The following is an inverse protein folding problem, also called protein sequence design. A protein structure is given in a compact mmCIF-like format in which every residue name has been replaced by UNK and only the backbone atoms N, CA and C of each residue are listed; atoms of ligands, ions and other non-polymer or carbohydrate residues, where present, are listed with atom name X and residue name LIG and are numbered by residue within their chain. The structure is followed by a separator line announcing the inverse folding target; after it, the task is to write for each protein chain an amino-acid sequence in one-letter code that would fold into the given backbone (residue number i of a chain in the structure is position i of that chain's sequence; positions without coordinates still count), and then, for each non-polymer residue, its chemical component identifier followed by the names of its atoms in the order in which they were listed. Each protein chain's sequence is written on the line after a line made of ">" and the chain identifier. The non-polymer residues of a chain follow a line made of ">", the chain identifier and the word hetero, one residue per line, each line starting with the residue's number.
data_IF_321389177605
#
_entry.id   IF_321389177605
#
_cell.length_a   1.000
_cell.length_b   1.000
_cell.length_c   1.000
_cell.angle_alpha   90.00
_cell.angle_beta   90.00
_cell.angle_gamma   90.00
#
_symmetry.space_group_name_H-M   'P 1'
#
loop_
_entity.id
_entity.type
_entity.pdbx_description
1 polymer ?
#
# COMPACT_ATOMS: atom_id res chain seq x y z
N UNK A 1 59.48 45.54 -22.23
CA UNK A 1 58.64 46.20 -22.94
C UNK A 1 58.42 44.74 -23.60
N UNK A 2 56.79 44.28 -23.20
CA UNK A 2 55.93 43.23 -24.10
C UNK A 2 55.56 41.87 -22.89
N UNK A 3 54.53 41.55 -21.95
CA UNK A 3 53.25 41.40 -22.09
C UNK A 3 53.18 39.63 -21.85
N UNK A 4 52.70 39.43 -20.44
CA UNK A 4 51.47 38.73 -19.78
C UNK A 4 50.88 37.96 -20.94
N UNK A 5 50.71 37.04 -20.39
CA UNK A 5 49.48 35.90 -20.47
C UNK A 5 49.31 34.89 -19.36
N UNK A 6 48.74 35.47 -18.48
CA UNK A 6 47.85 34.38 -17.09
C UNK A 6 47.41 33.70 -17.91
N UNK A 7 47.22 32.34 -17.34
CA UNK A 7 46.13 31.48 -17.50
C UNK A 7 45.73 31.11 -16.83
N UNK A 8 44.69 31.32 -15.94
CA UNK A 8 43.24 31.14 -15.33
C UNK A 8 42.79 30.34 -15.50
N UNK A 9 43.21 28.47 -14.81
CA UNK A 9 42.33 27.36 -14.71
C UNK A 9 41.75 27.64 -13.61
N UNK A 10 40.45 28.01 -14.17
CA UNK A 10 39.39 27.79 -12.59
C UNK A 10 38.82 26.42 -13.21
N UNK A 11 38.97 25.06 -12.04
CA UNK A 11 38.15 24.48 -12.96
C UNK A 11 36.85 24.71 -11.55
N UNK A 12 35.83 25.03 -11.93
CA UNK A 12 34.55 24.73 -11.84
C UNK A 12 33.83 23.20 -11.28
N UNK A 13 34.09 22.84 -10.21
CA UNK A 13 33.03 21.98 -9.62
C UNK A 13 31.81 22.03 -9.72
N UNK A 14 31.01 21.59 -10.92
CA UNK A 14 29.96 21.85 -11.39
C UNK A 14 29.42 20.30 -10.32
N UNK A 15 28.96 20.38 -9.17
CA UNK A 15 27.91 19.39 -8.59
C UNK A 15 26.86 19.58 -9.20
N UNK A 16 27.01 18.35 -9.70
CA UNK A 16 25.77 18.09 -10.80
C UNK A 16 25.43 17.33 -9.44
N UNK A 17 24.33 17.66 -8.52
CA UNK A 17 23.48 16.86 -7.50
C UNK A 17 22.66 16.31 -8.90
N UNK A 18 22.84 15.21 -9.28
CA UNK A 18 22.39 13.87 -9.87
C UNK A 18 20.75 13.72 -9.04
N UNK A 19 19.69 14.36 -9.22
CA UNK A 19 18.29 14.26 -8.95
C UNK A 19 18.22 12.54 -8.81
N UNK A 20 18.05 11.67 -7.67
CA UNK A 20 18.65 10.39 -7.79
C UNK A 20 17.32 9.88 -8.54
N UNK A 21 16.94 9.18 -9.54
CA UNK A 21 16.10 8.74 -10.26
C UNK A 21 16.00 7.53 -8.87
N UNK A 22 14.57 7.96 -8.18
CA UNK A 22 13.68 6.77 -7.63
C UNK A 22 13.98 5.65 -8.40
N UNK A 23 15.28 4.71 -8.76
CA UNK A 23 15.27 3.21 -9.04
C UNK A 23 13.79 2.86 -8.31
N UNK A 24 13.09 2.50 -9.04
CA UNK A 24 12.02 1.68 -8.37
C UNK A 24 12.73 0.81 -7.59
N UNK A 25 12.44 1.07 -6.26
CA UNK A 25 12.66 -0.28 -5.06
C UNK A 25 12.17 -1.09 -5.45
N UNK A 26 13.11 -2.06 -5.95
CA UNK A 26 12.44 -3.59 -6.66
C UNK A 26 11.60 -4.05 -5.57
N UNK A 27 10.08 -4.29 -5.59
CA UNK A 27 9.20 -4.61 -4.71
C UNK A 27 9.63 -6.25 -4.40
N UNK A 28 10.73 -6.66 -4.01
CA UNK A 28 11.43 -7.87 -4.40
C UNK A 28 10.47 -9.12 -3.42
N UNK A 29 9.51 -8.49 -2.43
CA UNK A 29 9.25 -9.65 -1.25
C UNK A 29 7.52 -9.37 -1.71
N UNK A 30 6.81 -9.13 -2.85
CA UNK A 30 5.51 -9.37 -3.15
C UNK A 30 5.07 -10.57 -3.82
N UNK A 31 3.99 -11.61 -3.14
CA UNK A 31 3.86 -12.68 -4.23
C UNK A 31 2.86 -12.49 -4.98
N UNK A 32 2.12 -11.32 -4.92
CA UNK A 32 0.33 -11.00 -5.47
C UNK A 32 -0.04 -10.12 -4.62
N UNK A 33 -1.81 -10.02 -5.08
CA UNK A 33 -2.57 -9.11 -4.28
C UNK A 33 -3.62 -9.41 -3.81
N UNK A 34 -3.72 -9.26 -2.25
CA UNK A 34 -5.32 -9.54 -1.57
C UNK A 34 -5.91 -7.82 -2.77
N UNK A 35 -7.02 -8.91 -3.59
CA UNK A 35 -7.86 -7.94 -4.05
C UNK A 35 -9.33 -8.06 -3.32
N UNK A 36 -9.40 -6.97 -3.06
CA UNK A 36 -11.31 -7.02 -1.57
C UNK A 36 -11.93 -5.71 -2.50
N UNK A 37 -13.05 -7.20 -2.86
CA UNK A 37 -14.54 -6.29 -3.55
C UNK A 37 -15.42 -5.83 -2.64
N UNK A 38 -15.84 -4.73 -1.87
CA UNK A 38 -16.31 -4.65 -1.89
C UNK A 38 -17.93 -3.74 -1.84
N UNK A 39 -19.01 -3.71 -0.90
CA UNK A 39 -20.22 -2.81 -1.02
C UNK A 39 -20.59 -2.46 0.04
N UNK A 40 -21.61 -1.92 0.35
CA UNK A 40 -22.69 -1.32 1.52
C UNK A 40 -22.63 -2.14 2.86
N UNK A 41 -22.46 -3.63 2.63
CA UNK A 41 -22.82 -4.43 3.71
C UNK A 41 -21.37 -5.19 4.22
N UNK A 42 -20.33 -5.07 3.35
CA UNK A 42 -19.25 -5.77 3.58
C UNK A 42 -18.19 -4.84 5.16
N UNK A 43 -18.03 -5.55 5.70
CA UNK A 43 -16.73 -5.69 7.09
C UNK A 43 -15.76 -6.35 6.67
N UNK A 44 -14.56 -6.03 7.05
CA UNK A 44 -13.09 -6.64 6.44
C UNK A 44 -12.56 -6.37 7.93
N UNK A 45 -12.25 -7.51 8.44
CA UNK A 45 -11.48 -7.20 9.80
C UNK A 45 -9.88 -8.05 9.02
N UNK A 46 -9.15 -7.45 9.92
CA UNK A 46 -7.32 -7.62 10.01
C UNK A 46 -7.12 -7.88 11.53
N UNK A 47 -6.16 -8.87 11.38
CA UNK A 47 -5.25 -9.82 12.25
C UNK A 47 -4.23 -9.25 12.88
N UNK A 48 -3.24 -9.52 13.78
CA UNK A 48 -1.92 -9.30 13.79
C UNK A 48 -1.39 -10.45 13.55
N UNK A 49 -2.26 -11.48 13.82
CA UNK A 49 -1.50 -13.09 13.44
C UNK A 49 -2.52 -13.82 12.62
N UNK A 50 -1.90 -14.75 12.17
CA UNK A 50 -2.62 -16.06 11.09
C UNK A 50 -3.65 -16.67 11.66
N UNK A 51 -4.72 -16.58 12.95
CA UNK A 51 -5.14 -17.63 13.64
C UNK A 51 -6.29 -16.71 13.76
N UNK A 52 -7.21 -17.27 14.00
CA UNK A 52 -9.14 -16.92 13.72
C UNK A 52 -9.81 -16.48 15.11
N UNK A 53 -8.81 -17.21 16.41
CA UNK A 53 -8.94 -17.16 17.64
C UNK A 53 -8.55 -16.11 18.36
N UNK A 54 -8.07 -15.04 18.16
CA UNK A 54 -8.14 -13.37 18.26
C UNK A 54 -9.00 -12.75 17.86
N UNK A 55 -9.17 -11.47 18.72
CA UNK A 55 -10.49 -10.36 17.94
C UNK A 55 -9.02 -9.26 16.92
N UNK A 56 -10.37 -9.19 16.01
CA UNK A 56 -9.18 -7.88 15.21
C UNK A 56 -9.01 -7.28 15.70
N UNK A 57 -7.41 -6.57 14.80
CA UNK A 57 -6.91 -5.05 15.66
C UNK A 57 -7.58 -3.70 14.78
N UNK A 58 -8.00 -4.60 13.86
CA UNK A 58 -8.80 -3.33 13.20
C UNK A 58 -9.63 -4.10 11.77
N UNK A 59 -10.81 -3.35 11.92
CA UNK A 59 -12.38 -3.31 10.96
C UNK A 59 -12.65 -2.11 10.08
N UNK A 60 -12.55 -2.85 8.53
CA UNK A 60 -12.99 -1.48 7.97
C UNK A 60 -14.48 -2.17 7.78
N UNK A 61 -15.51 -1.30 7.76
CA UNK A 61 -16.76 -1.28 7.93
C UNK A 61 -17.15 -0.26 6.44
N UNK A 62 -17.62 -0.75 5.27
CA UNK A 62 -18.33 0.10 4.06
C UNK A 62 -19.97 0.63 4.54
N UNK A 63 -20.25 1.45 4.22
CA UNK A 63 -21.61 1.92 4.75
C UNK A 63 -22.18 2.68 3.17
N UNK A 64 -23.43 2.77 2.64
CA UNK A 64 -24.05 4.03 2.18
C UNK A 64 -24.07 4.86 3.10
N UNK A 65 -23.30 6.25 2.37
CA UNK A 65 -23.52 7.83 3.02
C UNK A 65 -24.54 8.25 2.96
N UNK A 66 -25.70 8.49 2.98
CA UNK A 66 -27.01 9.30 3.06
C UNK A 66 -26.78 10.82 2.65
N UNK A 67 -25.85 11.34 3.66
CA UNK A 67 -25.34 13.01 3.36
C UNK A 67 -24.68 13.24 1.64
N UNK A 68 -23.94 12.00 1.45
CA UNK A 68 -23.12 12.28 -0.07
C UNK A 68 -23.67 10.85 -1.14
N UNK A 69 -24.69 10.33 -0.68
CA UNK A 69 -25.07 9.15 -1.64
C UNK A 69 -24.30 8.47 -2.17
N UNK A 70 -23.57 8.13 -1.75
CA UNK A 70 -22.52 7.54 -2.05
C UNK A 70 -21.40 6.59 -0.75
N UNK A 71 -20.80 5.32 -1.60
CA UNK A 71 -20.34 4.35 -0.77
C UNK A 71 -18.96 5.13 0.00
N UNK A 72 -18.88 4.93 1.36
CA UNK A 72 -18.32 5.62 2.69
C UNK A 72 -17.73 4.36 3.04
N UNK A 73 -16.88 4.44 4.41
CA UNK A 73 -16.40 3.48 4.98
C UNK A 73 -16.17 3.93 6.32
N UNK A 74 -16.49 3.21 7.17
CA UNK A 74 -15.26 3.66 8.67
C UNK A 74 -14.31 2.36 9.01
N UNK A 75 -13.59 3.32 9.62
CA UNK A 75 -12.28 2.47 10.37
C UNK A 75 -12.27 2.23 11.83
N UNK A 76 -12.36 0.92 12.50
CA UNK A 76 -12.14 0.57 14.09
C UNK A 76 -11.34 -0.04 14.21
N UNK A 77 -10.64 0.43 15.25
CA UNK A 77 -9.18 -0.19 15.54
C UNK A 77 -8.63 0.74 16.71
N UNK A 78 -7.20 0.24 17.05
CA UNK A 78 -6.08 0.85 17.67
C UNK A 78 -5.56 1.37 16.70
N UNK A 79 -5.26 0.94 15.59
CA UNK A 79 -4.23 1.91 14.48
C UNK A 79 -5.29 2.37 12.94
N UNK A 80 -4.74 3.14 12.62
CA UNK A 80 -5.19 3.70 11.15
C UNK A 80 -4.25 4.20 10.29
N UNK A 81 -4.03 3.24 9.16
CA UNK A 81 -3.58 2.73 8.22
C UNK A 81 -3.15 3.71 6.56
N UNK A 82 -2.72 3.81 5.54
CA UNK A 82 -2.80 4.94 4.85
C UNK A 82 -3.70 3.83 3.76
N UNK A 83 -3.13 2.61 3.43
CA UNK A 83 -3.55 1.57 2.26
C UNK A 83 -4.68 0.88 2.69
N UNK A 84 -5.21 0.80 4.17
CA UNK A 84 -6.21 0.71 4.41
C UNK A 84 -7.62 2.33 4.69
N UNK A 85 -7.53 2.67 3.74
CA UNK A 85 -8.43 3.86 3.30
C UNK A 85 -8.98 3.51 1.95
N UNK A 86 -9.85 3.51 1.63
CA UNK A 86 -10.31 3.29 0.22
C UNK A 86 -10.24 4.40 -0.84
N UNK A 87 -10.21 5.75 0.25
CA UNK A 87 -10.40 6.71 -0.41
C UNK A 87 -8.79 6.83 -1.41
N UNK A 88 -7.94 6.31 -1.11
CA UNK A 88 -6.60 6.46 -1.32
C UNK A 88 -6.28 5.67 -2.97
N UNK A 89 -7.91 4.73 -3.17
CA UNK A 89 -7.80 3.20 -3.88
C UNK A 89 -8.96 4.39 -4.73
N UNK A 90 -8.72 4.60 -5.68
CA UNK A 90 -9.96 5.21 -6.54
C UNK A 90 -11.25 4.45 -6.31
N UNK A 91 -11.95 5.03 -5.41
CA UNK A 91 -13.60 4.31 -5.52
C UNK A 91 -14.95 3.61 -6.15
N UNK A 92 -14.01 4.43 -7.49
CA UNK A 92 -15.27 4.04 -8.34
C UNK A 92 -15.21 2.85 -9.12
N UNK A 93 -14.50 1.82 -8.46
CA UNK A 93 -14.31 0.70 -8.85
C UNK A 93 -14.86 -0.48 -7.83
N UNK A 94 -15.22 0.07 -6.89
CA UNK A 94 -15.68 -1.25 -5.86
C UNK A 94 -14.74 -2.19 -5.65
N UNK A 95 -13.47 -1.67 -5.62
CA UNK A 95 -12.65 -2.76 -5.23
C UNK A 95 -11.08 -1.94 -4.96
N UNK A 96 -10.41 -2.39 -3.90
CA UNK A 96 -8.54 -2.02 -4.18
C UNK A 96 -8.03 -3.28 -3.77
N UNK A 97 -6.37 -3.36 -4.13
CA UNK A 97 -5.39 -3.72 -3.73
C UNK A 97 -4.93 -3.65 -3.09
N UNK A 98 -4.61 -4.68 -1.89
CA UNK A 98 -3.21 -4.69 -1.08
C UNK A 98 -1.68 -5.52 -1.23
N UNK A 99 -0.77 -5.60 -1.48
CA UNK A 99 0.32 -5.82 -1.62
C UNK A 99 0.75 -7.62 -0.45
N UNK A 100 0.66 -8.72 -0.86
CA UNK A 100 1.36 -9.37 0.18
C UNK A 100 2.30 -9.88 0.30
N UNK A 101 2.75 -10.21 1.07
CA UNK A 101 4.26 -10.38 1.53
C UNK A 101 4.59 -12.43 1.52
N UNK A 102 2.82 -12.45 2.60
CA UNK A 102 3.31 -14.22 2.72
C UNK A 102 1.59 -14.81 2.97
N UNK A 103 1.40 -16.04 2.68
CA UNK A 103 0.31 -16.48 2.22
C UNK A 103 0.11 -17.95 3.32
N UNK A 104 -0.46 -18.29 4.19
CA UNK A 104 -0.43 -19.08 5.23
C UNK A 104 -2.47 -20.08 4.79
N UNK A 105 -2.60 -21.35 4.06
CA UNK A 105 -3.48 -21.55 3.89
C UNK A 105 -4.50 -20.56 3.17
N UNK A 106 -5.61 -20.33 3.88
CA UNK A 106 -6.58 -19.08 3.45
C UNK A 106 -6.12 -17.41 4.05
N UNK A 107 -5.14 -17.51 4.45
CA UNK A 107 -4.71 -16.14 5.25
C UNK A 107 -3.40 -15.37 4.71
N UNK A 108 -3.86 -14.28 4.11
CA UNK A 108 -3.08 -13.36 3.18
C UNK A 108 -2.55 -12.34 4.35
N UNK A 109 -1.30 -12.12 4.67
CA UNK A 109 -0.01 -10.89 5.22
C UNK A 109 -0.23 -9.99 4.22
N UNK A 110 -0.62 -8.79 4.74
CA UNK A 110 -0.80 -7.62 3.68
C UNK A 110 0.06 -6.72 4.25
N UNK A 111 0.26 -5.93 3.21
CA UNK A 111 1.31 -4.29 3.41
C UNK A 111 -0.09 -3.74 3.69
N UNK A 112 0.42 -2.72 4.87
CA UNK A 112 -0.99 -1.55 5.44
C UNK A 112 -0.46 -0.62 5.62
N UNK A 113 0.89 -0.53 5.37
CA UNK A 113 1.92 0.77 5.73
C UNK A 113 3.01 0.53 4.74
N UNK A 114 3.42 0.92 3.69
CA UNK A 114 4.00 0.90 2.85
C UNK A 114 5.66 1.55 3.72
N UNK A 115 5.23 2.82 4.05
CA UNK A 115 6.40 3.62 4.43
C UNK A 115 7.25 3.04 5.73
N UNK A 116 6.70 2.14 6.66
CA UNK A 116 7.12 1.73 7.87
C UNK A 116 7.20 0.41 7.82
N UNK A 117 6.77 -0.63 6.25
CA UNK A 117 6.62 -1.75 6.13
C UNK A 117 5.90 -2.60 7.03
N UNK A 118 4.76 -2.11 7.83
CA UNK A 118 4.15 -2.57 8.76
C UNK A 118 2.58 -3.54 7.65
N UNK A 119 2.63 -4.81 8.45
CA UNK A 119 1.41 -6.09 7.98
C UNK A 119 0.55 -6.17 9.08
N UNK A 120 -0.48 -7.05 8.28
CA UNK A 120 -1.83 -7.25 9.04
C UNK A 120 -1.95 -9.21 8.16
N UNK A 121 -2.99 -9.64 9.19
CA UNK A 121 -3.27 -10.85 8.04
C UNK A 121 -4.84 -10.39 7.97
N UNK A 122 -5.32 -10.97 7.02
CA UNK A 122 -6.24 -10.68 6.34
C UNK A 122 -6.92 -11.96 5.73
N UNK A 123 -7.99 -12.97 6.31
CA UNK A 123 -8.18 -13.99 5.51
C UNK A 123 -9.55 -14.14 3.94
N UNK A 124 -8.77 -14.99 3.28
CA UNK A 124 -9.54 -14.97 1.84
C UNK A 124 -11.08 -15.11 1.93
N UNK A 125 -12.05 -15.23 1.51
CA UNK A 125 -13.65 -15.73 1.50
C UNK A 125 -14.25 -14.65 0.24
N UNK A 126 -15.45 -14.70 0.58
CA UNK A 126 -16.27 -13.61 -0.32
C UNK A 126 -15.55 -12.05 -0.86
N UNK A 127 -15.34 -11.22 -0.01
CA UNK A 127 -14.72 -10.31 -0.15
C UNK A 127 -13.07 -10.02 -0.66
N UNK A 128 -12.48 -11.30 -0.49
CA UNK A 128 -10.96 -11.08 -0.60
C UNK A 128 -10.75 -12.02 -1.28
N UNK A 129 -10.19 -11.99 -2.40
CA UNK A 129 -9.45 -13.27 -3.53
C UNK A 129 -7.68 -12.82 -3.39
N UNK A 130 -6.96 -13.89 -3.36
CA UNK A 130 -5.86 -13.36 -3.53
C UNK A 130 -5.85 -13.62 -5.34
N UNK A 131 -4.91 -13.15 -5.74
CA UNK A 131 -4.40 -12.91 -7.27
C UNK A 131 -2.82 -12.80 -7.35
N UNK A 132 -2.37 -13.98 -7.72
CA UNK A 132 -1.02 -13.96 -8.03
C UNK A 132 -0.49 -12.76 -9.04
N UNK A 133 1.24 -12.55 -9.66
CA UNK A 133 1.76 -11.83 -10.57
C UNK A 133 2.04 -12.39 -11.83
N UNK A 134 1.65 -13.89 -11.69
CA UNK A 134 2.41 -14.76 -12.40
C UNK A 134 1.46 -15.47 -13.29
N UNK A 135 0.88 -14.93 -14.76
CA UNK A 135 0.05 -15.44 -15.52
C UNK A 135 0.38 -17.33 -14.83
N UNK A 136 -0.20 -18.52 -14.98
CA UNK A 136 0.00 -19.76 -15.23
C UNK A 136 0.51 -20.29 -16.60
#
# INVERSE_FOLDING_TARGET
>A
MIQLATILTLVLFTQITAATDRECEKVTDVLGFAVVSFDSTTVLPFFAESVSSKLPVQVLRFYNDPATDSLSFQVTGKESYPLLRPEAHKLDYFHFELPVKRKRNAWLEVVVDERTGKTLWVREGKAVRFVDWLPE
#
